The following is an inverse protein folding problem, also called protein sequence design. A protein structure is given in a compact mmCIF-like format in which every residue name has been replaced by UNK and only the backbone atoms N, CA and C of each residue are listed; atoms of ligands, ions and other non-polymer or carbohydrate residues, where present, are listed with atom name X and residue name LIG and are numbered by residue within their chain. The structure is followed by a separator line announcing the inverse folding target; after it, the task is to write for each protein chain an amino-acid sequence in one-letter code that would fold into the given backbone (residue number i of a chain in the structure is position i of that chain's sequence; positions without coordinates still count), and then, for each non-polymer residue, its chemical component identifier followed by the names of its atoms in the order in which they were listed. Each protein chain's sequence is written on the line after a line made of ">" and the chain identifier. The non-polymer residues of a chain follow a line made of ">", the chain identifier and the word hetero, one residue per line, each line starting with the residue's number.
data_IF_502379939072
#
_entry.id   IF_502379939072
#
_cell.length_a   1.000
_cell.length_b   1.000
_cell.length_c   1.000
_cell.angle_alpha   90.00
_cell.angle_beta   90.00
_cell.angle_gamma   90.00
#
_symmetry.space_group_name_H-M   'P 1'
#
loop_
_entity.id
_entity.type
_entity.pdbx_description
1 polymer ?
2 non-polymer ?
3 non-polymer ?
4 non-polymer ?
5 non-polymer ?
6 water ?
#
# COMPACT_ATOMS: atom_id res chain seq x y z
N UNK A 1 13.71 -26.50 -8.55
CA UNK A 1 13.70 -27.11 -9.88
C UNK A 1 12.97 -26.24 -10.92
N UNK A 2 11.86 -25.60 -10.52
CA UNK A 2 11.09 -24.79 -11.47
C UNK A 2 11.91 -23.65 -12.05
N UNK A 3 12.71 -22.99 -11.22
CA UNK A 3 13.42 -21.79 -11.66
C UNK A 3 14.91 -22.00 -11.84
N UNK A 4 15.38 -23.25 -11.80
CA UNK A 4 16.81 -23.49 -12.01
C UNK A 4 17.19 -23.09 -13.42
N UNK A 5 18.30 -22.37 -13.56
CA UNK A 5 18.76 -21.83 -14.85
C UNK A 5 17.73 -20.88 -15.47
N UNK A 6 16.86 -20.29 -14.65
CA UNK A 6 15.91 -19.29 -15.12
C UNK A 6 16.02 -18.08 -14.21
N UNK A 7 15.51 -16.93 -14.68
CA UNK A 7 15.52 -15.73 -13.86
C UNK A 7 14.13 -15.11 -13.79
N UNK A 8 13.91 -14.35 -12.72
CA UNK A 8 12.61 -13.75 -12.43
C UNK A 8 12.78 -12.24 -12.46
N UNK A 9 11.84 -11.54 -13.11
CA UNK A 9 11.80 -10.08 -13.05
C UNK A 9 10.58 -9.66 -12.26
N UNK A 10 10.79 -8.92 -11.17
CA UNK A 10 9.72 -8.30 -10.40
C UNK A 10 9.60 -6.84 -10.81
N UNK A 11 8.40 -6.41 -11.20
CA UNK A 11 8.20 -5.04 -11.64
C UNK A 11 7.69 -4.24 -10.45
N UNK A 12 8.52 -3.35 -9.93
CA UNK A 12 8.11 -2.52 -8.82
C UNK A 12 8.72 -2.95 -7.49
N UNK A 13 9.40 -2.02 -6.83
CA UNK A 13 10.00 -2.32 -5.56
C UNK A 13 9.26 -1.67 -4.39
N UNK A 14 7.95 -1.82 -4.34
CA UNK A 14 7.18 -1.44 -3.15
C UNK A 14 7.36 -2.48 -2.05
N UNK A 15 6.62 -2.37 -0.95
CA UNK A 15 6.79 -3.40 0.11
C UNK A 15 6.49 -4.80 -0.39
N UNK A 16 5.52 -4.95 -1.31
CA UNK A 16 5.16 -6.30 -1.77
C UNK A 16 6.22 -6.85 -2.72
N UNK A 17 6.63 -6.04 -3.70
CA UNK A 17 7.68 -6.51 -4.62
C UNK A 17 8.99 -6.84 -3.93
N UNK A 18 9.42 -6.01 -2.98
CA UNK A 18 10.68 -6.31 -2.29
C UNK A 18 10.56 -7.56 -1.46
N UNK A 19 9.41 -7.76 -0.81
CA UNK A 19 9.22 -8.98 -0.03
C UNK A 19 9.25 -10.21 -0.96
N UNK A 20 8.46 -10.18 -2.05
CA UNK A 20 8.67 -11.13 -3.16
C UNK A 20 10.11 -11.46 -3.48
N UNK A 21 10.93 -10.43 -3.71
CA UNK A 21 12.30 -10.68 -4.11
C UNK A 21 13.08 -11.41 -3.02
N UNK A 22 12.89 -10.99 -1.76
CA UNK A 22 13.63 -11.60 -0.66
C UNK A 22 13.27 -13.08 -0.56
N UNK A 23 11.97 -13.38 -0.60
CA UNK A 23 11.53 -14.76 -0.45
C UNK A 23 12.01 -15.65 -1.60
N UNK A 24 12.13 -15.12 -2.81
CA UNK A 24 12.70 -15.90 -3.89
C UNK A 24 14.21 -16.01 -3.76
N UNK A 25 14.85 -14.88 -3.48
CA UNK A 25 16.31 -14.86 -3.44
C UNK A 25 16.83 -15.79 -2.36
N UNK A 26 16.14 -15.86 -1.23
CA UNK A 26 16.68 -16.68 -0.14
C UNK A 26 16.58 -18.17 -0.46
N UNK A 27 15.83 -18.53 -1.49
CA UNK A 27 15.78 -19.89 -1.99
C UNK A 27 16.71 -20.11 -3.18
N UNK A 28 17.67 -19.22 -3.40
CA UNK A 28 18.60 -19.40 -4.49
C UNK A 28 18.08 -19.03 -5.87
N UNK A 29 17.01 -18.26 -5.95
CA UNK A 29 16.45 -17.85 -7.24
C UNK A 29 17.18 -16.62 -7.72
N UNK A 30 17.49 -16.58 -9.01
CA UNK A 30 18.01 -15.40 -9.68
C UNK A 30 16.84 -14.43 -9.93
N UNK A 31 16.77 -13.35 -9.16
CA UNK A 31 15.64 -12.42 -9.27
C UNK A 31 16.18 -11.00 -9.24
N UNK A 32 15.61 -10.13 -10.09
CA UNK A 32 15.85 -8.69 -10.07
C UNK A 32 14.53 -7.93 -9.86
N UNK A 33 14.62 -6.79 -9.19
CA UNK A 33 13.49 -5.88 -9.01
C UNK A 33 13.75 -4.64 -9.86
N UNK A 34 12.82 -4.30 -10.75
CA UNK A 34 12.92 -3.08 -11.53
C UNK A 34 12.02 -2.01 -10.93
N UNK A 35 12.60 -0.93 -10.44
CA UNK A 35 11.88 0.11 -9.70
C UNK A 35 12.06 1.47 -10.38
N UNK A 36 10.96 2.18 -10.61
CA UNK A 36 11.02 3.42 -11.38
C UNK A 36 11.67 4.55 -10.58
N UNK A 37 11.58 4.51 -9.25
CA UNK A 37 12.24 5.52 -8.41
C UNK A 37 13.70 5.67 -8.79
N UNK A 38 14.17 6.93 -8.75
CA UNK A 38 15.50 7.21 -9.27
C UNK A 38 16.57 6.57 -8.40
N UNK A 39 16.38 6.57 -7.07
CA UNK A 39 17.30 5.87 -6.16
C UNK A 39 16.61 5.69 -4.82
N UNK A 40 17.30 4.99 -3.91
CA UNK A 40 16.65 4.59 -2.66
C UNK A 40 16.49 5.73 -1.67
N UNK A 41 17.01 6.92 -1.95
CA UNK A 41 16.88 8.03 -1.00
C UNK A 41 15.57 8.79 -1.15
N UNK A 42 14.85 8.61 -2.25
CA UNK A 42 13.54 9.22 -2.45
C UNK A 42 12.57 8.83 -1.33
N UNK A 43 12.04 9.82 -0.63
CA UNK A 43 11.15 9.53 0.49
C UNK A 43 9.80 9.01 -0.01
N UNK A 44 9.23 8.07 0.73
CA UNK A 44 7.90 7.54 0.43
C UNK A 44 6.89 8.35 1.22
N UNK A 45 5.93 8.95 0.53
CA UNK A 45 4.92 9.76 1.18
C UNK A 45 3.78 8.86 1.62
N UNK A 46 3.26 9.09 2.82
CA UNK A 46 2.10 8.35 3.28
C UNK A 46 2.14 8.04 4.76
N UNK A 47 1.08 7.44 5.30
CA UNK A 47 1.05 7.06 6.70
C UNK A 47 1.87 5.80 6.98
N UNK A 48 1.68 5.26 8.17
CA UNK A 48 2.38 4.04 8.57
C UNK A 48 1.64 2.80 8.08
N UNK A 49 2.34 1.66 8.13
CA UNK A 49 1.80 0.35 7.82
C UNK A 49 1.89 -0.54 9.05
N UNK A 50 0.88 -1.38 9.25
CA UNK A 50 0.88 -2.38 10.30
C UNK A 50 0.83 -3.76 9.67
N UNK A 51 1.72 -4.64 10.09
CA UNK A 51 1.77 -6.00 9.57
C UNK A 51 0.99 -6.93 10.51
N UNK A 52 0.15 -7.78 9.93
CA UNK A 52 -0.76 -8.64 10.71
C UNK A 52 -0.18 -10.02 10.94
N UNK A 53 -0.51 -10.61 12.09
CA UNK A 53 -0.14 -12.00 12.31
C UNK A 53 -0.83 -12.90 11.28
N UNK A 54 -0.12 -13.91 10.81
CA UNK A 54 -0.66 -14.80 9.81
C UNK A 54 -0.63 -14.30 8.38
N UNK A 55 -0.36 -13.02 8.15
CA UNK A 55 -0.23 -12.56 6.77
C UNK A 55 1.05 -11.75 6.62
N UNK A 56 0.98 -10.44 6.79
CA UNK A 56 2.18 -9.63 6.65
C UNK A 56 3.31 -10.07 7.57
N UNK A 57 2.98 -10.40 8.82
CA UNK A 57 4.05 -10.83 9.72
C UNK A 57 4.56 -12.22 9.37
N UNK A 58 3.71 -13.04 8.74
CA UNK A 58 4.16 -14.36 8.35
C UNK A 58 5.15 -14.29 7.20
N UNK A 59 4.94 -13.34 6.28
CA UNK A 59 5.94 -13.06 5.27
C UNK A 59 7.26 -12.62 5.88
N UNK A 60 7.22 -11.73 6.88
CA UNK A 60 8.46 -11.24 7.47
C UNK A 60 9.17 -12.37 8.21
N UNK A 61 8.41 -13.20 8.93
CA UNK A 61 9.00 -14.31 9.67
C UNK A 61 9.70 -15.29 8.73
N UNK A 62 9.04 -15.64 7.62
CA UNK A 62 9.65 -16.54 6.64
C UNK A 62 10.96 -15.98 6.09
N UNK A 63 11.04 -14.64 5.98
CA UNK A 63 12.23 -13.97 5.45
C UNK A 63 13.32 -13.75 6.51
N UNK A 64 13.07 -14.07 7.78
CA UNK A 64 14.02 -13.79 8.83
C UNK A 64 14.03 -12.36 9.30
N UNK A 65 12.95 -11.62 9.05
CA UNK A 65 12.93 -10.18 9.29
C UNK A 65 11.90 -9.78 10.34
N UNK A 66 11.24 -10.74 10.99
CA UNK A 66 10.16 -10.37 11.90
C UNK A 66 10.70 -9.51 13.05
N UNK A 67 11.84 -9.88 13.62
CA UNK A 67 12.40 -9.09 14.70
C UNK A 67 12.83 -7.72 14.19
N UNK A 68 13.40 -7.69 12.99
CA UNK A 68 13.79 -6.43 12.39
C UNK A 68 12.61 -5.47 12.31
N UNK A 69 11.44 -6.00 11.92
CA UNK A 69 10.21 -5.20 11.88
C UNK A 69 9.80 -4.75 13.28
N UNK A 70 9.72 -5.69 14.23
CA UNK A 70 9.37 -5.35 15.60
C UNK A 70 10.25 -4.22 16.16
N UNK A 71 11.53 -4.23 15.83
CA UNK A 71 12.42 -3.25 16.42
C UNK A 71 12.14 -1.83 15.90
N UNK A 72 11.47 -1.70 14.77
CA UNK A 72 11.23 -0.38 14.17
C UNK A 72 9.76 -0.02 14.16
N UNK A 73 8.90 -0.85 14.74
CA UNK A 73 7.47 -0.64 14.74
C UNK A 73 6.99 -0.25 16.14
N UNK A 74 5.95 0.60 16.18
CA UNK A 74 5.37 1.12 17.41
C UNK A 74 3.92 0.67 17.50
N UNK A 75 3.50 0.00 18.56
CA UNK A 75 2.06 -0.11 18.81
C UNK A 75 1.53 1.27 19.15
N UNK A 76 0.36 1.60 18.64
CA UNK A 76 -0.23 2.88 18.96
C UNK A 76 -1.70 2.71 19.26
N UNK A 77 -2.17 3.42 20.29
CA UNK A 77 -3.58 3.42 20.63
C UNK A 77 -4.39 4.25 19.66
N UNK A 78 -5.70 4.29 19.92
CA UNK A 78 -6.65 5.01 19.09
C UNK A 78 -7.58 5.82 19.98
N UNK A 79 -7.74 7.09 19.66
CA UNK A 79 -8.77 7.95 20.23
C UNK A 79 -9.77 8.24 19.13
N UNK A 80 -11.05 8.09 19.43
CA UNK A 80 -12.12 8.64 18.61
C UNK A 80 -12.55 9.96 19.23
N UNK A 81 -12.59 11.01 18.42
CA UNK A 81 -13.02 12.33 18.84
C UNK A 81 -14.21 12.77 18.00
N UNK A 82 -15.00 13.71 18.52
CA UNK A 82 -16.01 14.33 17.68
C UNK A 82 -15.45 15.63 17.09
N UNK A 83 -16.28 16.30 16.30
CA UNK A 83 -15.89 17.51 15.59
C UNK A 83 -15.58 18.66 16.54
N UNK A 84 -16.05 18.60 17.77
CA UNK A 84 -15.77 19.64 18.75
C UNK A 84 -14.50 19.37 19.54
N UNK A 85 -13.83 18.25 19.29
CA UNK A 85 -12.63 17.90 20.04
C UNK A 85 -12.85 17.13 21.31
N UNK A 86 -14.08 16.66 21.56
CA UNK A 86 -14.32 15.79 22.69
C UNK A 86 -13.82 14.39 22.36
N UNK A 87 -13.04 13.81 23.28
CA UNK A 87 -12.60 12.42 23.12
C UNK A 87 -13.77 11.53 23.50
N UNK A 88 -14.30 10.80 22.52
CA UNK A 88 -15.44 9.92 22.72
C UNK A 88 -15.03 8.55 23.23
N UNK A 89 -13.84 8.07 22.88
CA UNK A 89 -13.30 6.86 23.47
C UNK A 89 -11.80 6.83 23.27
N UNK A 90 -11.14 6.06 24.13
CA UNK A 90 -9.68 5.94 24.14
C UNK A 90 -9.34 4.47 24.34
N UNK A 91 -8.56 3.92 23.44
CA UNK A 91 -8.15 2.52 23.53
C UNK A 91 -6.64 2.46 23.33
N UNK A 92 -5.91 2.20 24.40
CA UNK A 92 -4.47 2.00 24.31
C UNK A 92 -4.17 0.53 24.07
N UNK A 93 -2.93 0.26 23.69
CA UNK A 93 -2.51 -1.11 23.40
C UNK A 93 -2.04 -1.77 24.69
N UNK A 94 -2.67 -2.88 25.03
CA UNK A 94 -2.25 -3.65 26.18
C UNK A 94 -0.95 -4.38 25.85
N UNK A 95 -0.05 -4.55 26.83
CA UNK A 95 1.28 -5.11 26.51
C UNK A 95 1.23 -6.49 25.88
N UNK A 96 0.25 -7.33 26.23
CA UNK A 96 0.19 -8.64 25.58
C UNK A 96 -0.18 -8.53 24.10
N UNK A 97 -0.65 -7.37 23.66
CA UNK A 97 -1.01 -7.18 22.25
C UNK A 97 0.00 -6.32 21.50
N UNK A 98 1.18 -6.08 22.09
CA UNK A 98 2.16 -5.19 21.46
C UNK A 98 2.71 -5.72 20.14
N UNK A 99 2.46 -6.98 19.82
CA UNK A 99 2.97 -7.57 18.57
C UNK A 99 1.86 -7.85 17.57
N UNK A 100 0.62 -7.42 17.87
CA UNK A 100 -0.51 -7.72 17.00
C UNK A 100 -0.35 -7.05 15.65
N UNK A 101 -0.05 -5.76 15.65
CA UNK A 101 0.13 -5.00 14.42
C UNK A 101 0.76 -3.64 14.74
N UNK A 102 2.00 -3.62 15.20
CA UNK A 102 2.65 -2.34 15.48
C UNK A 102 2.94 -1.60 14.19
N UNK A 103 2.92 -0.26 14.28
CA UNK A 103 2.99 0.60 13.10
C UNK A 103 4.45 0.88 12.76
N UNK A 104 4.77 0.79 11.45
CA UNK A 104 6.12 1.05 10.95
C UNK A 104 6.07 2.09 9.84
N UNK A 105 7.03 3.01 9.87
CA UNK A 105 7.18 4.00 8.81
C UNK A 105 7.50 3.31 7.48
N UNK A 106 6.92 3.80 6.38
CA UNK A 106 7.11 3.14 5.09
C UNK A 106 8.55 3.17 4.63
N UNK A 107 9.30 4.23 4.96
CA UNK A 107 10.72 4.26 4.59
C UNK A 107 11.52 3.26 5.44
N UNK A 108 11.17 3.09 6.71
CA UNK A 108 11.83 2.08 7.52
C UNK A 108 11.56 0.67 7.00
N UNK A 109 10.31 0.37 6.63
CA UNK A 109 10.01 -0.94 6.05
C UNK A 109 10.79 -1.15 4.74
N UNK A 110 10.80 -0.14 3.86
CA UNK A 110 11.61 -0.26 2.64
C UNK A 110 13.07 -0.57 2.98
N UNK A 111 13.64 0.17 3.93
CA UNK A 111 15.04 -0.02 4.28
C UNK A 111 15.30 -1.44 4.79
N UNK A 112 14.39 -1.96 5.63
CA UNK A 112 14.53 -3.32 6.14
C UNK A 112 14.62 -4.31 4.99
N UNK A 113 13.71 -4.16 4.02
CA UNK A 113 13.65 -5.09 2.89
C UNK A 113 14.87 -4.94 1.98
N UNK A 114 15.21 -3.70 1.61
CA UNK A 114 16.38 -3.50 0.76
C UNK A 114 17.65 -4.04 1.42
N UNK A 115 17.83 -3.76 2.72
CA UNK A 115 19.01 -4.25 3.41
C UNK A 115 19.11 -5.77 3.39
N UNK A 116 17.98 -6.45 3.29
CA UNK A 116 17.94 -7.90 3.30
C UNK A 116 18.29 -8.52 1.95
N UNK A 117 18.37 -7.73 0.88
CA UNK A 117 18.61 -8.26 -0.45
C UNK A 117 20.09 -8.18 -0.79
N UNK A 118 20.55 -9.09 -1.66
CA UNK A 118 21.92 -9.00 -2.15
C UNK A 118 22.09 -7.72 -2.93
N UNK A 119 23.33 -7.19 -2.94
CA UNK A 119 23.62 -5.96 -3.65
C UNK A 119 23.17 -6.09 -5.10
N UNK A 120 22.63 -4.98 -5.64
CA UNK A 120 22.19 -4.87 -7.02
C UNK A 120 20.99 -5.75 -7.36
N UNK A 121 20.26 -6.25 -6.36
CA UNK A 121 19.00 -6.92 -6.65
C UNK A 121 18.00 -5.93 -7.23
N UNK A 122 17.90 -4.74 -6.64
CA UNK A 122 17.01 -3.72 -7.14
C UNK A 122 17.75 -2.90 -8.18
N UNK A 123 17.18 -2.77 -9.37
CA UNK A 123 17.70 -1.90 -10.41
C UNK A 123 16.85 -0.64 -10.43
N UNK A 124 17.39 0.46 -9.91
CA UNK A 124 16.68 1.72 -9.82
C UNK A 124 16.60 2.44 -11.18
N UNK A 125 15.74 3.46 -11.22
CA UNK A 125 15.54 4.25 -12.43
C UNK A 125 15.16 3.35 -13.60
N UNK A 126 14.24 2.40 -13.36
CA UNK A 126 13.79 1.47 -14.38
C UNK A 126 12.27 1.50 -14.36
N UNK A 127 11.68 2.27 -15.26
CA UNK A 127 10.23 2.32 -15.41
C UNK A 127 9.84 1.43 -16.56
N UNK A 128 9.26 0.27 -16.24
CA UNK A 128 8.79 -0.64 -17.28
C UNK A 128 7.65 0.01 -18.05
N UNK A 129 7.75 0.00 -19.38
CA UNK A 129 6.68 0.52 -20.21
C UNK A 129 6.04 -0.55 -21.09
N UNK A 130 6.71 -1.67 -21.37
CA UNK A 130 6.04 -2.69 -22.18
C UNK A 130 6.70 -4.05 -22.01
N UNK A 131 5.93 -5.09 -22.31
CA UNK A 131 6.34 -6.47 -22.18
C UNK A 131 6.08 -7.14 -23.52
N UNK A 132 6.98 -8.01 -23.91
CA UNK A 132 6.76 -8.78 -25.12
C UNK A 132 7.21 -10.20 -24.88
N UNK A 133 6.32 -11.18 -25.09
CA UNK A 133 6.72 -12.59 -24.91
C UNK A 133 7.47 -13.08 -26.13
N UNK A 134 8.64 -13.65 -25.92
CA UNK A 134 9.38 -14.33 -26.96
C UNK A 134 9.09 -15.82 -26.96
N UNK A 135 10.00 -16.57 -27.57
CA UNK A 135 9.83 -18.01 -27.64
C UNK A 135 9.82 -18.64 -26.26
N UNK A 136 10.72 -18.18 -25.39
CA UNK A 136 10.79 -18.68 -24.02
C UNK A 136 10.95 -17.59 -22.98
N UNK A 137 11.36 -16.38 -23.34
CA UNK A 137 11.61 -15.31 -22.38
C UNK A 137 10.79 -14.08 -22.72
N UNK A 138 10.38 -13.36 -21.66
CA UNK A 138 9.84 -12.03 -21.84
C UNK A 138 10.96 -11.05 -22.17
N UNK A 139 10.69 -10.10 -23.07
CA UNK A 139 11.55 -8.93 -23.21
C UNK A 139 10.88 -7.75 -22.51
N UNK A 140 11.63 -7.07 -21.65
CA UNK A 140 11.13 -5.96 -20.83
C UNK A 140 11.66 -4.67 -21.42
N UNK A 141 10.77 -3.74 -21.75
CA UNK A 141 11.18 -2.44 -22.27
C UNK A 141 11.01 -1.37 -21.20
N UNK A 142 12.10 -0.64 -20.94
CA UNK A 142 12.14 0.40 -19.93
C UNK A 142 12.33 1.75 -20.60
N UNK A 143 11.89 2.80 -19.89
CA UNK A 143 11.99 4.18 -20.39
C UNK A 143 13.45 4.60 -20.52
N UNK A 144 13.91 4.75 -21.77
CA UNK A 144 15.24 5.27 -22.11
C UNK A 144 16.37 4.45 -21.50
N UNK A 145 16.15 3.16 -21.29
CA UNK A 145 17.17 2.30 -20.71
C UNK A 145 17.18 1.00 -21.50
N UNK A 146 18.27 0.24 -21.45
CA UNK A 146 18.34 -0.98 -22.27
C UNK A 146 17.37 -2.03 -21.75
N UNK A 147 16.91 -2.87 -22.68
CA UNK A 147 15.91 -3.88 -22.36
C UNK A 147 16.55 -5.04 -21.60
N UNK A 148 15.69 -5.88 -21.00
CA UNK A 148 16.09 -7.04 -20.21
C UNK A 148 15.16 -8.20 -20.52
N UNK A 149 15.59 -9.42 -20.19
CA UNK A 149 14.76 -10.60 -20.43
C UNK A 149 14.54 -11.38 -19.14
N UNK A 150 13.43 -12.11 -19.07
CA UNK A 150 13.17 -12.94 -17.91
C UNK A 150 12.25 -14.10 -18.30
N UNK A 151 12.45 -15.24 -17.63
CA UNK A 151 11.56 -16.38 -17.83
C UNK A 151 10.22 -16.18 -17.16
N UNK A 152 10.19 -15.43 -16.06
CA UNK A 152 8.98 -15.21 -15.30
C UNK A 152 8.90 -13.73 -14.95
N UNK A 153 7.74 -13.10 -15.20
CA UNK A 153 7.54 -11.70 -14.83
C UNK A 153 6.47 -11.64 -13.75
N UNK A 154 6.74 -10.92 -12.66
CA UNK A 154 5.79 -10.73 -11.57
C UNK A 154 5.48 -9.25 -11.50
N UNK A 155 4.25 -8.87 -11.82
CA UNK A 155 3.84 -7.47 -11.80
C UNK A 155 3.54 -7.06 -10.36
N UNK A 156 4.35 -6.13 -9.82
CA UNK A 156 4.16 -5.67 -8.45
C UNK A 156 4.24 -4.15 -8.35
N UNK A 157 3.76 -3.43 -9.37
CA UNK A 157 4.07 -2.01 -9.47
C UNK A 157 2.88 -1.13 -9.11
N UNK A 158 2.00 -1.64 -8.26
CA UNK A 158 1.01 -0.80 -7.61
C UNK A 158 -0.31 -0.74 -8.34
N UNK A 159 -1.23 0.02 -7.73
CA UNK A 159 -2.60 -0.02 -8.15
C UNK A 159 -2.88 0.60 -9.51
N UNK A 160 -2.05 1.53 -9.97
CA UNK A 160 -2.28 2.17 -11.26
C UNK A 160 -1.47 1.54 -12.38
N UNK A 161 -1.02 0.30 -12.20
CA UNK A 161 -0.16 -0.35 -13.17
C UNK A 161 -0.78 -0.34 -14.56
N UNK A 162 0.04 -0.01 -15.56
CA UNK A 162 -0.37 -0.05 -16.96
C UNK A 162 0.14 -1.29 -17.69
N UNK A 163 0.75 -2.24 -16.98
CA UNK A 163 1.34 -3.42 -17.62
C UNK A 163 0.64 -4.69 -17.15
N UNK A 164 -0.70 -4.68 -17.13
CA UNK A 164 -1.46 -5.82 -16.64
C UNK A 164 -2.15 -6.65 -17.71
N UNK A 165 -2.18 -6.17 -18.96
CA UNK A 165 -3.08 -6.74 -19.96
C UNK A 165 -2.73 -8.19 -20.33
N UNK A 166 -1.48 -8.62 -20.15
CA UNK A 166 -1.25 -10.04 -20.35
C UNK A 166 -1.91 -10.90 -19.29
N UNK A 167 -2.35 -10.31 -18.17
CA UNK A 167 -2.96 -11.05 -17.09
C UNK A 167 -4.48 -10.85 -17.06
N UNK A 168 -4.95 -9.63 -17.32
CA UNK A 168 -6.37 -9.35 -17.17
C UNK A 168 -6.73 -8.06 -17.89
N UNK A 169 -7.97 -8.00 -18.38
CA UNK A 169 -8.47 -6.76 -18.97
C UNK A 169 -9.19 -5.88 -17.95
N UNK A 170 -9.30 -6.32 -16.71
CA UNK A 170 -9.91 -5.48 -15.67
C UNK A 170 -9.25 -4.11 -15.64
N UNK A 171 -10.07 -3.07 -15.43
CA UNK A 171 -9.60 -1.70 -15.34
C UNK A 171 -9.80 -1.18 -13.92
N UNK A 172 -8.89 -0.30 -13.49
CA UNK A 172 -9.04 0.32 -12.17
C UNK A 172 -10.26 1.24 -12.19
N UNK A 173 -10.98 1.29 -11.07
CA UNK A 173 -12.19 2.09 -10.93
C UNK A 173 -12.06 3.09 -9.79
N UNK A 174 -12.64 4.28 -9.97
CA UNK A 174 -12.86 5.20 -8.87
C UNK A 174 -14.10 4.79 -8.08
N UNK A 175 -14.01 4.83 -6.75
CA UNK A 175 -15.11 4.39 -5.90
C UNK A 175 -16.08 5.50 -5.53
N UNK A 176 -15.73 6.75 -5.78
CA UNK A 176 -16.59 7.86 -5.39
C UNK A 176 -16.17 8.62 -4.13
N UNK A 177 -15.12 8.19 -3.44
CA UNK A 177 -14.59 8.97 -2.33
C UNK A 177 -13.23 9.55 -2.69
N UNK A 178 -12.82 10.56 -1.93
CA UNK A 178 -11.62 11.31 -2.25
C UNK A 178 -10.84 11.56 -0.96
N UNK A 179 -9.51 11.59 -1.08
CA UNK A 179 -8.62 11.68 0.07
C UNK A 179 -7.61 12.80 -0.11
N UNK A 180 -7.37 13.53 0.98
CA UNK A 180 -6.37 14.57 1.03
C UNK A 180 -5.45 14.24 2.20
N UNK A 181 -4.15 14.19 1.92
CA UNK A 181 -3.18 13.82 2.94
C UNK A 181 -2.11 14.89 3.05
N UNK A 182 -1.48 14.93 4.22
CA UNK A 182 -0.42 15.90 4.44
C UNK A 182 0.39 15.48 5.65
N UNK A 183 1.61 15.98 5.71
CA UNK A 183 2.46 15.86 6.89
C UNK A 183 2.64 17.23 7.53
N UNK A 184 2.68 17.24 8.86
CA UNK A 184 3.08 18.40 9.63
C UNK A 184 4.34 18.03 10.40
N UNK A 185 5.41 18.77 10.15
CA UNK A 185 6.65 18.59 10.91
C UNK A 185 6.59 19.42 12.17
N UNK A 186 7.28 18.95 13.20
CA UNK A 186 7.25 19.52 14.55
C UNK A 186 5.80 19.83 14.96
N UNK A 187 4.93 18.82 14.99
CA UNK A 187 3.51 19.09 15.31
C UNK A 187 3.31 19.64 16.70
N UNK A 188 4.17 19.25 17.65
CA UNK A 188 4.04 19.76 19.02
C UNK A 188 4.13 21.28 19.04
N UNK A 189 4.78 21.86 18.04
CA UNK A 189 4.92 23.30 17.90
C UNK A 189 3.95 23.87 16.89
N UNK A 190 3.70 23.17 15.78
CA UNK A 190 2.98 23.78 14.67
C UNK A 190 1.47 23.53 14.69
N UNK A 191 1.03 22.42 15.28
CA UNK A 191 -0.38 22.21 15.57
C UNK A 191 -0.52 21.69 17.01
N UNK A 192 -0.11 22.50 18.00
CA UNK A 192 -0.03 21.98 19.37
C UNK A 192 -1.37 21.52 19.92
N UNK A 193 -2.44 22.24 19.61
CA UNK A 193 -3.74 21.85 20.14
C UNK A 193 -4.15 20.46 19.66
N UNK A 194 -4.02 20.21 18.34
CA UNK A 194 -4.40 18.90 17.80
C UNK A 194 -3.44 17.81 18.25
N UNK A 195 -2.16 18.15 18.37
CA UNK A 195 -1.16 17.21 18.85
C UNK A 195 -1.47 16.72 20.26
N UNK A 196 -1.88 17.64 21.15
CA UNK A 196 -2.26 17.24 22.49
C UNK A 196 -3.55 16.44 22.49
N UNK A 197 -4.47 16.75 21.56
CA UNK A 197 -5.69 15.97 21.44
C UNK A 197 -5.39 14.51 21.14
N UNK A 198 -4.45 14.26 20.21
CA UNK A 198 -4.05 12.89 19.91
C UNK A 198 -3.45 12.22 21.14
N UNK A 199 -2.64 12.96 21.89
CA UNK A 199 -2.09 12.49 23.16
C UNK A 199 -1.34 11.16 22.98
N UNK A 200 -0.51 11.11 21.95
CA UNK A 200 0.25 9.90 21.66
C UNK A 200 -0.52 8.79 20.99
N UNK A 201 -1.81 8.97 20.72
CA UNK A 201 -2.61 7.96 20.04
C UNK A 201 -2.95 8.41 18.64
N UNK A 202 -3.23 7.45 17.76
CA UNK A 202 -3.93 7.81 16.54
C UNK A 202 -5.28 8.42 16.87
N UNK A 203 -5.79 9.23 15.95
CA UNK A 203 -7.06 9.91 16.17
C UNK A 203 -7.94 9.78 14.94
N UNK A 204 -9.21 9.51 15.16
CA UNK A 204 -10.22 9.46 14.10
C UNK A 204 -11.44 10.25 14.52
N UNK A 205 -12.00 10.99 13.56
CA UNK A 205 -13.19 11.78 13.82
C UNK A 205 -14.03 11.82 12.55
N UNK A 206 -15.35 11.88 12.73
CA UNK A 206 -16.28 11.86 11.60
C UNK A 206 -17.44 12.81 11.87
N UNK A 207 -17.78 13.64 10.89
CA UNK A 207 -18.86 14.60 11.07
C UNK A 207 -19.38 15.00 9.71
N UNK A 208 -20.69 14.78 9.48
CA UNK A 208 -21.38 15.24 8.27
C UNK A 208 -20.66 14.77 7.01
N UNK A 209 -20.20 13.53 7.03
CA UNK A 209 -19.62 12.93 5.84
C UNK A 209 -18.16 13.25 5.60
N UNK A 210 -17.54 14.06 6.46
CA UNK A 210 -16.12 14.34 6.37
C UNK A 210 -15.40 13.57 7.46
N UNK A 211 -14.40 12.78 7.05
CA UNK A 211 -13.65 11.94 7.97
C UNK A 211 -12.24 12.49 8.10
N UNK A 212 -11.69 12.39 9.32
CA UNK A 212 -10.31 12.80 9.57
C UNK A 212 -9.59 11.71 10.33
N UNK A 213 -8.40 11.35 9.85
CA UNK A 213 -7.52 10.40 10.50
C UNK A 213 -6.16 11.04 10.71
N UNK A 214 -5.55 10.76 11.86
CA UNK A 214 -4.22 11.30 12.12
C UNK A 214 -3.38 10.35 12.95
N UNK A 215 -2.09 10.34 12.63
CA UNK A 215 -1.08 9.65 13.42
C UNK A 215 -0.10 10.72 13.89
N UNK A 216 -0.04 11.04 15.19
CA UNK A 216 0.80 12.15 15.63
C UNK A 216 2.29 11.86 15.65
N UNK A 217 2.69 10.62 15.36
CA UNK A 217 4.11 10.27 15.50
C UNK A 217 4.51 9.27 14.44
N UNK A 218 4.73 9.75 13.23
CA UNK A 218 5.27 8.94 12.16
C UNK A 218 6.71 9.41 11.93
N UNK A 219 7.64 8.81 12.68
CA UNK A 219 9.04 9.24 12.70
C UNK A 219 9.16 10.75 12.90
N UNK A 220 8.39 11.25 13.84
CA UNK A 220 8.49 12.63 14.26
C UNK A 220 7.52 13.58 13.60
N UNK A 221 6.96 13.21 12.45
CA UNK A 221 5.95 14.04 11.80
C UNK A 221 4.55 13.58 12.18
N UNK A 222 3.60 14.50 12.13
CA UNK A 222 2.19 14.14 12.21
C UNK A 222 1.67 13.94 10.80
N UNK A 223 1.08 12.79 10.53
CA UNK A 223 0.46 12.52 9.24
C UNK A 223 -1.04 12.48 9.44
N UNK A 224 -1.77 13.17 8.56
CA UNK A 224 -3.23 13.12 8.64
C UNK A 224 -3.85 13.02 7.26
N UNK A 225 -5.07 12.51 7.25
CA UNK A 225 -5.84 12.41 6.02
C UNK A 225 -7.27 12.83 6.28
N UNK A 226 -7.87 13.44 5.26
CA UNK A 226 -9.27 13.85 5.27
C UNK A 226 -9.94 13.20 4.08
N UNK A 227 -11.07 12.53 4.31
CA UNK A 227 -11.78 11.83 3.26
C UNK A 227 -13.25 12.21 3.23
N UNK A 228 -13.83 12.17 2.04
CA UNK A 228 -15.19 12.60 1.81
C UNK A 228 -15.64 12.05 0.46
N UNK A 229 -16.96 11.92 0.30
CA UNK A 229 -17.51 11.66 -1.02
C UNK A 229 -17.05 12.74 -1.99
N UNK A 230 -16.61 12.32 -3.17
CA UNK A 230 -16.14 13.28 -4.15
C UNK A 230 -17.24 14.26 -4.50
N UNK A 231 -16.99 15.56 -4.42
CA UNK A 231 -18.04 16.54 -4.73
C UNK A 231 -18.51 16.42 -6.17
N UNK A 232 -19.80 16.70 -6.38
CA UNK A 232 -20.39 16.57 -7.71
C UNK A 232 -19.81 17.59 -8.69
N UNK A 233 -19.41 18.77 -8.21
CA UNK A 233 -18.87 19.79 -9.10
C UNK A 233 -17.54 19.39 -9.72
N UNK A 234 -16.83 18.45 -9.12
CA UNK A 234 -15.47 18.13 -9.56
C UNK A 234 -15.42 17.39 -10.89
N UNK A 238 -12.01 18.07 -10.84
CA UNK A 238 -11.44 18.52 -9.58
C UNK A 238 -11.18 20.03 -9.59
N UNK A 239 -12.09 20.78 -8.94
CA UNK A 239 -12.03 22.23 -8.88
C UNK A 239 -11.00 22.76 -7.88
N UNK A 240 -10.24 21.87 -7.25
CA UNK A 240 -9.19 22.25 -6.31
C UNK A 240 -7.85 21.90 -6.95
N UNK A 241 -6.93 22.85 -6.94
CA UNK A 241 -5.57 22.66 -7.43
C UNK A 241 -4.68 22.33 -6.25
N UNK A 242 -4.24 21.08 -6.14
CA UNK A 242 -3.44 20.66 -4.99
C UNK A 242 -2.01 21.19 -5.06
N UNK A 243 -1.63 21.84 -6.15
CA UNK A 243 -0.39 22.58 -6.18
C UNK A 243 -0.54 23.96 -5.53
N UNK A 244 -1.78 24.42 -5.33
CA UNK A 244 -2.05 25.75 -4.77
C UNK A 244 -2.58 25.55 -3.35
N UNK A 245 -1.70 25.71 -2.35
CA UNK A 245 -2.14 25.44 -0.98
C UNK A 245 -3.30 26.35 -0.58
N UNK A 246 -3.32 27.57 -1.09
CA UNK A 246 -4.40 28.50 -0.74
C UNK A 246 -5.75 27.99 -1.23
N UNK A 247 -5.77 27.33 -2.39
CA UNK A 247 -7.02 26.78 -2.91
C UNK A 247 -7.51 25.62 -2.05
N UNK A 248 -6.59 24.76 -1.59
CA UNK A 248 -6.96 23.63 -0.74
C UNK A 248 -7.36 24.11 0.65
N UNK A 249 -6.59 25.03 1.24
CA UNK A 249 -6.98 25.58 2.54
C UNK A 249 -8.39 26.14 2.46
N UNK A 250 -8.69 26.87 1.38
CA UNK A 250 -10.01 27.49 1.27
C UNK A 250 -11.10 26.43 1.22
N UNK A 251 -10.88 25.39 0.43
CA UNK A 251 -11.88 24.31 0.31
C UNK A 251 -12.07 23.61 1.65
N UNK A 252 -10.97 23.24 2.31
CA UNK A 252 -11.07 22.46 3.54
C UNK A 252 -11.70 23.28 4.66
N UNK A 253 -11.36 24.57 4.77
CA UNK A 253 -11.93 25.38 5.84
C UNK A 253 -13.43 25.56 5.70
N UNK A 254 -13.95 25.53 4.46
CA UNK A 254 -15.40 25.55 4.27
C UNK A 254 -16.03 24.23 4.73
N UNK A 255 -15.44 23.11 4.31
CA UNK A 255 -15.97 21.80 4.70
C UNK A 255 -15.90 21.59 6.20
N UNK A 256 -14.84 22.07 6.84
CA UNK A 256 -14.61 21.87 8.27
C UNK A 256 -15.04 23.08 9.10
N UNK A 257 -15.92 23.93 8.56
CA UNK A 257 -16.29 25.18 9.22
C UNK A 257 -16.83 24.96 10.62
N UNK A 258 -17.52 23.84 10.87
CA UNK A 258 -18.09 23.63 12.19
C UNK A 258 -17.20 22.81 13.11
N UNK A 259 -15.98 22.49 12.67
CA UNK A 259 -15.07 21.74 13.52
C UNK A 259 -14.31 22.67 14.45
N UNK A 260 -13.87 22.11 15.58
CA UNK A 260 -13.09 22.84 16.56
C UNK A 260 -11.84 23.44 15.92
N UNK A 261 -11.36 24.56 16.50
CA UNK A 261 -10.20 25.26 15.95
C UNK A 261 -8.93 24.41 15.97
N UNK A 262 -8.82 23.43 16.87
CA UNK A 262 -7.63 22.58 16.85
C UNK A 262 -7.52 21.84 15.51
N UNK A 263 -8.67 21.44 14.95
CA UNK A 263 -8.70 20.85 13.62
C UNK A 263 -8.42 21.88 12.53
N UNK A 264 -9.06 23.05 12.63
CA UNK A 264 -8.84 24.07 11.61
C UNK A 264 -7.38 24.50 11.57
N UNK A 265 -6.70 24.51 12.72
CA UNK A 265 -5.30 24.95 12.70
C UNK A 265 -4.43 23.95 11.97
N UNK A 266 -4.78 22.66 12.06
CA UNK A 266 -4.15 21.64 11.22
C UNK A 266 -4.19 22.02 9.75
N UNK A 267 -5.37 22.39 9.25
CA UNK A 267 -5.52 22.77 7.86
C UNK A 267 -4.73 24.04 7.55
N UNK A 268 -4.81 25.04 8.43
CA UNK A 268 -4.21 26.34 8.12
C UNK A 268 -2.68 26.27 8.13
N UNK A 269 -2.06 25.37 8.89
CA UNK A 269 -0.60 25.37 8.96
C UNK A 269 0.07 24.36 8.05
N UNK A 270 -0.69 23.54 7.32
CA UNK A 270 -0.10 22.52 6.46
C UNK A 270 0.62 23.18 5.27
N UNK A 271 1.88 22.76 5.01
CA UNK A 271 2.65 23.38 3.94
C UNK A 271 2.16 22.93 2.55
N UNK A 272 1.87 21.64 2.37
CA UNK A 272 1.35 21.18 1.09
C UNK A 272 0.44 19.98 1.29
N UNK A 273 -0.52 19.84 0.37
CA UNK A 273 -1.52 18.77 0.45
C UNK A 273 -1.42 17.88 -0.78
N UNK A 274 -1.72 16.60 -0.58
CA UNK A 274 -1.74 15.60 -1.66
C UNK A 274 -3.16 15.06 -1.78
N UNK A 275 -3.76 15.22 -2.96
CA UNK A 275 -5.11 14.73 -3.21
C UNK A 275 -5.08 13.44 -4.02
N UNK A 276 -6.00 12.53 -3.71
CA UNK A 276 -6.01 11.21 -4.34
C UNK A 276 -7.42 10.65 -4.35
N UNK A 277 -7.97 10.40 -5.54
CA UNK A 277 -9.26 9.71 -5.60
C UNK A 277 -9.08 8.28 -5.10
N UNK A 278 -10.06 7.82 -4.31
CA UNK A 278 -10.10 6.41 -3.91
C UNK A 278 -10.39 5.53 -5.12
N UNK A 279 -9.66 4.42 -5.22
CA UNK A 279 -9.79 3.54 -6.37
C UNK A 279 -9.81 2.09 -5.92
N UNK A 280 -10.29 1.24 -6.81
CA UNK A 280 -10.35 -0.20 -6.57
C UNK A 280 -9.97 -0.89 -7.87
N UNK A 281 -9.26 -2.02 -7.76
CA UNK A 281 -8.99 -2.87 -8.93
C UNK A 281 -9.75 -4.17 -8.70
N UNK A 282 -10.98 -4.29 -9.20
CA UNK A 282 -11.91 -5.29 -8.63
C UNK A 282 -11.61 -6.69 -9.12
N UNK A 283 -11.58 -7.63 -8.18
CA UNK A 283 -11.48 -9.04 -8.48
C UNK A 283 -12.88 -9.56 -8.82
N UNK A 284 -13.03 -10.15 -10.01
CA UNK A 284 -14.34 -10.67 -10.41
C UNK A 284 -14.25 -11.99 -11.13
N UNK A 285 -14.49 -11.97 -12.44
CA UNK A 285 -14.24 -13.16 -13.26
C UNK A 285 -12.74 -13.49 -13.25
N UNK A 286 -12.44 -14.73 -13.63
CA UNK A 286 -11.07 -15.20 -13.60
C UNK A 286 -10.17 -14.32 -14.46
N UNK A 287 -8.88 -14.38 -14.16
CA UNK A 287 -7.89 -13.74 -14.99
C UNK A 287 -7.69 -14.55 -16.27
N UNK A 288 -6.87 -14.04 -17.19
CA UNK A 288 -6.70 -14.74 -18.46
C UNK A 288 -6.02 -16.11 -18.27
N UNK A 289 -6.55 -17.11 -18.96
CA UNK A 289 -5.92 -18.42 -18.96
C UNK A 289 -4.95 -18.55 -20.14
N UNK A 290 -4.07 -19.55 -20.05
CA UNK A 290 -3.14 -19.91 -21.13
C UNK A 290 -2.39 -18.69 -21.66
N UNK A 291 -1.69 -18.01 -20.75
CA UNK A 291 -0.92 -16.82 -21.11
C UNK A 291 0.32 -17.24 -21.92
N UNK A 292 0.82 -16.36 -22.79
CA UNK A 292 1.89 -16.79 -23.72
C UNK A 292 3.16 -17.25 -23.02
N UNK A 293 3.55 -16.60 -21.93
CA UNK A 293 4.65 -17.04 -21.08
C UNK A 293 4.23 -16.82 -19.62
N UNK A 294 4.94 -17.37 -18.63
CA UNK A 294 4.49 -17.23 -17.24
C UNK A 294 4.52 -15.79 -16.77
N UNK A 295 3.40 -15.33 -16.21
CA UNK A 295 3.29 -13.98 -15.68
C UNK A 295 2.15 -13.95 -14.68
N UNK A 296 2.30 -13.14 -13.63
CA UNK A 296 1.23 -12.95 -12.66
C UNK A 296 1.40 -11.58 -12.02
N UNK A 297 0.53 -11.27 -11.06
CA UNK A 297 0.55 -9.99 -10.36
C UNK A 297 0.30 -10.18 -8.88
N UNK A 298 0.89 -9.31 -8.08
CA UNK A 298 0.78 -9.36 -6.61
C UNK A 298 0.56 -7.95 -6.09
N UNK A 299 0.02 -7.88 -4.87
CA UNK A 299 -0.12 -6.58 -4.21
C UNK A 299 -1.21 -5.71 -4.82
N UNK A 300 -1.01 -4.39 -4.74
CA UNK A 300 -2.02 -3.48 -5.27
C UNK A 300 -2.25 -3.68 -6.76
N UNK A 301 -1.20 -4.06 -7.51
CA UNK A 301 -1.41 -4.36 -8.93
C UNK A 301 -2.46 -5.45 -9.12
N UNK A 302 -2.52 -6.40 -8.18
CA UNK A 302 -3.49 -7.49 -8.25
C UNK A 302 -4.86 -7.11 -7.67
N UNK A 303 -4.90 -6.30 -6.62
CA UNK A 303 -6.18 -6.13 -5.92
C UNK A 303 -6.26 -4.85 -5.09
N UNK A 304 -5.80 -3.73 -5.67
CA UNK A 304 -5.99 -2.41 -5.11
C UNK A 304 -7.41 -2.25 -4.55
N UNK A 305 -7.51 -1.63 -3.40
CA UNK A 305 -8.75 -1.66 -2.62
C UNK A 305 -8.79 -0.45 -1.71
N UNK A 306 -9.97 0.12 -1.47
CA UNK A 306 -10.08 1.33 -0.62
C UNK A 306 -9.42 1.10 0.73
N UNK A 307 -8.73 2.12 1.27
CA UNK A 307 -7.93 1.90 2.49
C UNK A 307 -8.73 2.08 3.78
N UNK A 308 -9.96 1.57 3.78
CA UNK A 308 -10.81 1.71 4.95
C UNK A 308 -10.98 0.40 5.73
N UNK A 309 -10.28 -0.67 5.36
CA UNK A 309 -10.31 -1.90 6.14
C UNK A 309 -8.94 -2.32 6.66
N UNK A 310 -7.88 -1.57 6.34
CA UNK A 310 -6.55 -1.93 6.77
C UNK A 310 -6.04 -3.24 6.23
N UNK A 311 -6.58 -3.73 5.12
CA UNK A 311 -6.15 -5.01 4.56
C UNK A 311 -5.23 -4.85 3.36
N UNK A 312 -4.94 -3.61 2.95
CA UNK A 312 -4.12 -3.28 1.79
C UNK A 312 -2.80 -4.00 1.66
N UNK A 313 -1.80 -3.66 2.50
CA UNK A 313 -0.48 -4.25 2.29
C UNK A 313 -0.45 -5.70 2.75
N UNK A 314 -1.29 -6.07 3.72
CA UNK A 314 -1.20 -7.43 4.27
C UNK A 314 -1.66 -8.47 3.29
N UNK A 315 -2.69 -8.18 2.49
CA UNK A 315 -3.05 -9.12 1.44
C UNK A 315 -1.96 -9.21 0.39
N UNK A 316 -1.25 -8.09 0.13
CA UNK A 316 -0.15 -8.14 -0.81
C UNK A 316 0.99 -8.98 -0.29
N UNK A 317 1.27 -8.91 1.01
CA UNK A 317 2.35 -9.71 1.56
C UNK A 317 1.99 -11.20 1.59
N UNK A 318 0.71 -11.52 1.78
CA UNK A 318 0.27 -12.90 1.62
C UNK A 318 0.47 -13.40 0.21
N UNK A 319 0.19 -12.57 -0.80
CA UNK A 319 0.50 -12.93 -2.18
C UNK A 319 1.95 -13.37 -2.31
N UNK A 320 2.86 -12.53 -1.81
CA UNK A 320 4.28 -12.85 -1.96
C UNK A 320 4.63 -14.14 -1.24
N UNK A 321 4.06 -14.35 -0.05
CA UNK A 321 4.33 -15.58 0.69
C UNK A 321 3.86 -16.80 -0.08
N UNK A 322 2.63 -16.75 -0.60
CA UNK A 322 2.04 -17.89 -1.29
C UNK A 322 2.77 -18.16 -2.60
N UNK A 323 2.93 -17.11 -3.42
CA UNK A 323 3.58 -17.30 -4.72
C UNK A 323 5.01 -17.81 -4.55
N UNK A 324 5.78 -17.23 -3.62
CA UNK A 324 7.16 -17.67 -3.47
C UNK A 324 7.23 -19.12 -3.00
N UNK A 325 6.33 -19.53 -2.11
CA UNK A 325 6.30 -20.92 -1.68
C UNK A 325 6.01 -21.85 -2.86
N UNK A 326 4.97 -21.55 -3.64
CA UNK A 326 4.63 -22.38 -4.78
C UNK A 326 5.77 -22.47 -5.77
N UNK A 327 6.50 -21.37 -5.99
CA UNK A 327 7.59 -21.41 -6.95
C UNK A 327 8.80 -22.16 -6.43
N UNK A 328 8.88 -22.44 -5.14
CA UNK A 328 10.09 -23.01 -4.58
C UNK A 328 9.88 -24.32 -3.81
N UNK A 329 8.65 -24.77 -3.59
CA UNK A 329 8.46 -25.91 -2.71
C UNK A 329 8.58 -27.26 -3.42
N UNK A 330 8.80 -27.26 -4.74
CA UNK A 330 9.01 -28.47 -5.51
C UNK A 330 7.76 -29.29 -5.79
N UNK A 331 6.58 -28.76 -5.51
CA UNK A 331 5.35 -29.55 -5.67
C UNK A 331 4.69 -29.38 -7.01
N UNK A 332 5.01 -28.34 -7.77
CA UNK A 332 4.28 -28.03 -8.99
C UNK A 332 5.08 -28.48 -10.22
N UNK A 333 4.39 -28.97 -11.25
CA UNK A 333 5.07 -29.43 -12.45
C UNK A 333 5.45 -28.30 -13.40
N UNK A 334 4.94 -27.10 -13.19
CA UNK A 334 5.31 -26.02 -14.08
C UNK A 334 5.13 -24.71 -13.35
N UNK A 335 5.81 -23.67 -13.85
CA UNK A 335 5.62 -22.33 -13.31
C UNK A 335 4.17 -21.90 -13.46
N UNK A 336 3.56 -22.20 -14.62
CA UNK A 336 2.17 -21.84 -14.84
C UNK A 336 1.26 -22.42 -13.76
N UNK A 337 1.52 -23.67 -13.35
CA UNK A 337 0.68 -24.31 -12.35
C UNK A 337 0.91 -23.74 -10.95
N UNK A 338 2.14 -23.40 -10.62
CA UNK A 338 2.40 -22.71 -9.35
C UNK A 338 1.68 -21.37 -9.30
N UNK A 339 1.68 -20.64 -10.41
CA UNK A 339 0.97 -19.35 -10.50
C UNK A 339 -0.53 -19.54 -10.32
N UNK A 340 -1.09 -20.51 -11.05
CA UNK A 340 -2.54 -20.75 -10.97
C UNK A 340 -2.96 -21.03 -9.53
N UNK A 341 -2.14 -21.79 -8.81
CA UNK A 341 -2.47 -22.12 -7.43
C UNK A 341 -2.46 -20.89 -6.54
N UNK A 342 -1.47 -20.01 -6.73
CA UNK A 342 -1.45 -18.74 -6.01
C UNK A 342 -2.68 -17.92 -6.33
N UNK A 343 -2.99 -17.74 -7.62
CA UNK A 343 -4.08 -16.85 -8.01
C UNK A 343 -5.43 -17.34 -7.48
N UNK A 344 -5.65 -18.66 -7.52
CA UNK A 344 -6.90 -19.19 -6.99
C UNK A 344 -7.03 -18.90 -5.49
N UNK A 345 -5.94 -19.05 -4.73
CA UNK A 345 -6.00 -18.72 -3.31
C UNK A 345 -6.26 -17.24 -3.11
N UNK A 346 -5.61 -16.39 -3.92
CA UNK A 346 -5.65 -14.96 -3.65
C UNK A 346 -6.98 -14.38 -4.04
N UNK A 347 -7.66 -14.98 -5.02
CA UNK A 347 -8.99 -14.53 -5.37
C UNK A 347 -9.95 -14.67 -4.20
N UNK A 348 -9.68 -15.61 -3.30
CA UNK A 348 -10.58 -15.83 -2.15
C UNK A 348 -10.34 -14.78 -1.08
N UNK A 349 -9.13 -14.75 -0.50
CA UNK A 349 -8.89 -13.75 0.53
C UNK A 349 -8.90 -12.35 -0.06
N UNK A 350 -8.54 -12.20 -1.34
CA UNK A 350 -8.59 -10.88 -1.96
C UNK A 350 -10.00 -10.38 -2.13
N UNK A 351 -10.91 -11.25 -2.58
CA UNK A 351 -12.31 -10.84 -2.67
C UNK A 351 -12.90 -10.54 -1.30
N UNK A 352 -12.51 -11.29 -0.28
CA UNK A 352 -13.00 -11.00 1.07
C UNK A 352 -12.53 -9.64 1.54
N UNK A 353 -11.23 -9.37 1.41
CA UNK A 353 -10.72 -8.07 1.82
C UNK A 353 -11.39 -6.95 1.03
N UNK A 354 -11.55 -7.13 -0.28
CA UNK A 354 -12.15 -6.08 -1.09
C UNK A 354 -13.60 -5.85 -0.69
N UNK A 355 -14.33 -6.90 -0.34
CA UNK A 355 -15.71 -6.73 0.11
C UNK A 355 -15.76 -5.96 1.41
N UNK A 356 -14.92 -6.34 2.38
CA UNK A 356 -14.89 -5.62 3.65
C UNK A 356 -14.51 -4.15 3.44
N UNK A 357 -13.50 -3.88 2.60
CA UNK A 357 -13.09 -2.50 2.34
C UNK A 357 -14.24 -1.72 1.71
N UNK A 358 -14.92 -2.33 0.75
CA UNK A 358 -15.98 -1.62 0.05
C UNK A 358 -17.19 -1.43 0.97
N UNK A 359 -17.46 -2.42 1.83
CA UNK A 359 -18.53 -2.28 2.82
C UNK A 359 -18.22 -1.19 3.83
N UNK A 360 -17.03 -1.20 4.42
CA UNK A 360 -16.63 -0.13 5.33
C UNK A 360 -16.81 1.23 4.68
N UNK A 361 -16.41 1.35 3.41
CA UNK A 361 -16.48 2.64 2.72
C UNK A 361 -17.93 3.13 2.62
N UNK A 362 -18.82 2.28 2.13
CA UNK A 362 -20.24 2.61 2.12
C UNK A 362 -20.69 3.12 3.49
N UNK A 363 -20.35 2.36 4.52
CA UNK A 363 -20.88 2.65 5.85
C UNK A 363 -20.26 3.90 6.45
N UNK A 364 -18.96 4.10 6.25
CA UNK A 364 -18.26 5.20 6.90
C UNK A 364 -18.66 6.56 6.35
N UNK A 365 -19.25 6.62 5.16
CA UNK A 365 -19.56 7.90 4.55
C UNK A 365 -21.05 8.22 4.55
N UNK A 366 -21.86 7.37 5.16
CA UNK A 366 -23.27 7.72 5.40
C UNK A 366 -23.34 8.96 6.29
N UNK A 367 -24.31 9.84 6.06
CA UNK A 367 -24.31 11.15 6.74
C UNK A 367 -24.31 11.06 8.26
N UNK A 368 -24.75 9.94 8.83
CA UNK A 368 -24.95 9.77 10.26
C UNK A 368 -23.83 9.00 10.95
N UNK A 369 -22.75 8.65 10.23
CA UNK A 369 -21.81 7.65 10.72
C UNK A 369 -21.10 8.10 11.98
N UNK A 370 -20.94 7.16 12.92
CA UNK A 370 -20.06 7.34 14.08
C UNK A 370 -19.17 6.11 14.21
N UNK A 371 -17.91 6.36 14.54
CA UNK A 371 -16.94 5.27 14.72
C UNK A 371 -17.35 4.39 15.90
X LIG B 1 3.15 0.17 -3.97
X LIG B 1 3.47 0.43 -2.53
X LIG B 1 2.32 1.15 -4.72
X LIG B 1 4.57 -0.04 -4.78
X LIG B 1 4.58 -0.01 -6.20
X LIG B 1 6.02 0.23 -6.63
X LIG B 1 6.18 0.15 -8.06
X LIG B 1 6.43 1.66 -6.27
X LIG B 1 7.68 1.61 -5.63
X LIG B 1 6.52 2.41 -7.63
X LIG B 1 7.51 3.40 -7.71
X LIG B 1 6.87 1.27 -8.58
X LIG B 1 6.43 1.42 -9.95
X LIG B 1 5.23 1.91 -10.40
X LIG B 1 5.13 1.83 -11.72
X LIG B 1 6.31 1.27 -12.14
X LIG B 1 6.83 0.94 -13.41
X LIG B 1 6.15 1.15 -14.56
X LIG B 1 8.04 0.36 -13.47
X LIG B 1 8.72 0.13 -12.34
X LIG B 1 8.33 0.43 -11.10
X LIG B 1 7.12 0.99 -11.05
X LIG B 1 -2.48 -0.48 3.66
X LIG B 1 -2.36 -1.14 4.84
X LIG B 1 -2.09 -2.30 4.92
X LIG B 1 -2.61 -0.35 5.94
X LIG B 1 -2.94 0.99 5.93
X LIG B 1 -3.14 1.60 6.98
X LIG B 1 -3.03 1.58 4.65
X LIG B 1 -3.36 2.94 4.58
X LIG B 1 -3.47 3.51 3.35
X LIG B 1 -3.80 4.85 3.23
X LIG B 1 -3.91 5.45 1.98
X LIG B 1 -4.27 6.91 1.89
X LIG B 1 -3.66 4.69 0.82
X LIG B 1 -3.74 5.31 -0.54
X LIG B 1 -3.30 3.35 0.97
X LIG B 1 -3.21 2.74 2.19
X LIG B 1 -2.87 1.37 2.30
X LIG B 1 -2.79 0.84 3.55
X LIG B 1 -2.60 0.55 1.10
X LIG B 1 -1.12 0.12 1.03
X LIG B 1 -0.31 1.20 1.36
X LIG B 1 -0.82 -0.60 -0.29
X LIG B 1 -1.58 -1.79 -0.25
X LIG B 1 0.64 -0.95 -0.51
X LIG B 1 1.41 0.22 -0.73
X LIG B 1 0.72 -1.89 -1.72
X LIG B 1 2.08 -2.11 -1.89
X LIG B 1 2.61 -2.61 -3.34
X LIG B 1 4.06 -2.91 -3.17
X LIG B 1 1.68 -3.59 -3.98
X LIG B 1 2.44 -1.25 -4.21
X LIG C 1 -0.08 -21.13 2.85
X LIG C 1 -0.89 -20.78 1.74
X LIG C 1 0.60 -19.84 3.39
X LIG C 1 0.51 -19.76 4.81
X LIG C 1 2.09 -19.93 2.94
X LIG C 1 2.15 -19.94 1.52
X LIG D 1 -4.57 7.09 10.00
X LIG D 1 -3.92 8.29 9.75
X LIG D 1 -3.94 8.77 8.46
X LIG D 1 -4.59 8.08 7.43
X LIG D 1 -5.29 6.84 7.66
X LIG D 1 -5.22 6.40 8.99
X LIG D 1 -4.50 8.81 5.88
X LIG D 1 -5.97 8.20 5.20
X LIG D 1 -6.53 9.01 4.24
X LIG D 1 -7.69 8.65 3.61
X LIG D 1 -8.29 7.47 3.95
X LIG D 1 -7.75 6.63 4.91
X LIG D 1 -6.57 6.96 5.58
X LIG D 1 -5.97 6.12 6.58
X LIG D 1 -6.66 4.81 6.87
X LIG D 1 -8.00 4.89 7.75
X LIG D 1 -8.69 3.49 7.93
X LIG D 1 -8.07 2.87 9.20
X LIG D 1 -8.14 3.82 10.33
X LIG D 1 -7.49 3.23 11.60
X LIG D 1 -7.74 1.77 11.73
X LIG D 1 -8.98 1.35 10.99
X LIG D 1 -8.77 1.57 9.48
X LIG D 1 -7.98 1.47 13.19
X LIG D 1 -4.56 6.57 11.41
X LIG D 1 -4.72 5.22 11.51
X LIG D 1 -3.47 6.84 12.11
X LIG D 1 -5.64 7.03 12.13
X LIG E 1 3.11 -34.09 -0.63
X LIG E 1 4.43 -34.59 -1.01
X LIG E 1 3.08 -32.64 -0.62
X LIG E 1 2.16 -34.60 -1.62
X LIG E 1 2.78 -34.57 0.71
#
# INVERSE_FOLDING_TARGET
>A
NLLSDKNVAIIGGGPVGLTMAKLLQQNGIDVSVYERDNDREARIFGGTLDLHKGSGQEAMKKAGLLQTYYDLALPMGVNIADEKGNILSTKNVKPENRFDNPEINRNDLRAILLNSLENDTVIWDRKLVMLEPGKKKWTLTFENKPSETADLVIIANGGMSKVRKFVTDTEVEETGTFNIQADIHHPEVNCPGFFQLCNGNRLMAAHQGNLLFANPNNNGALHFGISFKTPDEWKNQTQVDFQNRNSVVDFLLKEFSDWDERYKELIRVTSSFVGLATRIFPLGKSWKSKRPLPITMIGDAAHLMPPFAGQGVNSGLMDALILSDNLTNGKFNSIEEAIENYEQQMFIYGKEAQEESTQNEIEMFKPDFTF
>B hetero
1 FDA PA O1A O2A O5B C5B C4B O4B C3B O3B C2B O2B C1B N9A C8A N7A C5A C6A N6A N1A C2A N3A C4A N1 C2 O2 N3 C4 O4 C4X N5 C5X C6 C7 C7M C8 C8M C9 C9A N10 C10 C1' C2' O2' C3' O3' C4' O4' C5' O5' P O1P O2P O3P
>C hetero
1 GOL C1 O1 C2 O2 C3 O3
>D hetero
1 TFP C1 C2 C3 C4 C5 C6 S C7 C8 C9 C10 C11 C12 N1 C13 C14 C15 N2 C16 C17 N3 C18 C19 C20 C21 F1 F2 F3
>E hetero
1 SO4 S O1 O2 O3 O4
#
